data_IF_642706916903
#
_entry.id   IF_642706916903
#
_cell.length_a   1.000
_cell.length_b   1.000
_cell.length_c   1.000
_cell.angle_alpha   90.00
_cell.angle_beta   90.00
_cell.angle_gamma   90.00
#
_symmetry.space_group_name_H-M   'P 1'
#
loop_
_entity.id
_entity.type
_entity.pdbx_description
1 polymer ?
#
# COMPACT_ATOMS: atom_id res chain seq x y z
N UNK A 1 -13.19 0.07 -5.28
CA UNK A 1 -11.85 0.09 -6.05
C UNK A 1 -11.71 -0.64 -7.13
N UNK A 2 -11.19 0.44 -7.73
CA UNK A 2 -10.34 -0.81 -9.18
C UNK A 2 -9.09 -1.25 -8.70
N UNK A 3 -8.59 -2.56 -9.00
CA UNK A 3 -7.69 -2.99 -8.85
C UNK A 3 -6.87 -3.45 -10.31
N UNK A 4 -5.66 -3.22 -10.34
CA UNK A 4 -5.00 -3.57 -11.33
C UNK A 4 -3.84 -4.33 -11.23
N UNK A 5 -3.83 -5.81 -11.77
CA UNK A 5 -2.89 -6.68 -11.29
C UNK A 5 -2.13 -6.62 -11.83
N UNK A 6 -0.65 -6.21 -11.53
CA UNK A 6 0.91 -6.62 -12.14
C UNK A 6 1.69 -7.63 -11.85
N UNK A 7 2.90 -8.03 -12.05
CA UNK A 7 3.79 -8.98 -11.33
C UNK A 7 5.65 -8.40 -11.62
N UNK A 8 5.72 -8.27 -10.51
CA UNK A 8 7.10 -7.34 -10.09
C UNK A 8 8.20 -8.29 -11.20
N UNK A 9 8.70 -8.05 -12.03
CA UNK A 9 10.09 -8.51 -12.46
C UNK A 9 11.27 -9.64 -11.86
N UNK A 10 11.38 -8.75 -10.47
CA UNK A 10 12.18 -9.57 -9.56
C UNK A 10 11.37 -9.60 -8.38
N UNK A 11 12.03 -11.04 -7.74
CA UNK A 11 10.93 -11.39 -6.82
C UNK A 11 11.64 -11.27 -5.70
N UNK A 12 12.79 -10.73 -5.54
CA UNK A 12 13.57 -10.35 -4.54
C UNK A 12 13.06 -9.54 -3.23
N UNK A 13 12.96 -10.29 -1.81
CA UNK A 13 12.19 -9.21 -0.55
C UNK A 13 13.32 -7.83 -0.80
N UNK A 14 12.74 -6.89 -0.90
CA UNK A 14 13.36 -5.63 -0.53
C UNK A 14 13.25 -4.66 -1.78
N UNK A 15 13.68 -5.48 -2.91
CA UNK A 15 13.97 -4.70 -4.13
C UNK A 15 13.19 -3.95 -4.47
N UNK A 16 11.59 -4.38 -4.57
CA UNK A 16 10.06 -3.13 -5.11
C UNK A 16 10.59 -1.92 -3.82
N UNK A 17 10.78 -2.37 -2.66
CA UNK A 17 10.76 -1.03 -1.26
C UNK A 17 11.89 -0.50 -1.92
N UNK A 18 12.88 -1.00 -1.92
CA UNK A 18 13.97 0.31 -2.80
C UNK A 18 13.50 1.22 -3.95
N UNK A 19 13.32 0.51 -4.91
CA UNK A 19 12.73 1.60 -5.90
C UNK A 19 11.49 2.49 -5.54
N UNK A 20 10.54 1.86 -4.95
CA UNK A 20 9.97 3.37 -4.25
C UNK A 20 10.93 4.01 -3.76
N UNK A 21 11.93 3.76 -2.80
CA UNK A 21 12.82 5.14 -1.89
C UNK A 21 13.52 5.73 -2.72
N UNK A 22 13.10 4.84 -4.58
CA UNK A 22 14.62 5.75 -5.40
C UNK A 22 13.37 6.72 -6.62
N UNK A 23 12.30 6.51 -6.25
CA UNK A 23 11.40 7.51 -7.19
C UNK A 23 11.84 8.95 -7.12
N UNK A 24 11.86 9.40 -7.98
CA UNK A 24 11.86 11.08 -7.99
C UNK A 24 10.32 11.84 -8.33
N UNK A 25 10.31 13.24 -7.85
CA UNK A 25 9.48 13.14 -8.10
C UNK A 25 8.83 13.60 -9.80
N UNK A 26 7.37 13.79 -10.63
CA UNK A 26 6.26 13.67 -9.15
C UNK A 26 5.95 12.67 -8.80
N UNK A 27 5.99 11.46 -9.15
CA UNK A 27 5.69 9.36 -8.77
C UNK A 27 5.52 9.74 -7.27
N UNK A 28 7.04 10.06 -6.75
CA UNK A 28 7.22 9.99 -5.48
C UNK A 28 6.24 10.94 -4.36
N UNK A 29 5.45 11.64 -4.83
CA UNK A 29 4.06 12.11 -4.20
C UNK A 29 3.28 11.65 -4.51
N UNK A 30 3.16 10.53 -5.49
CA UNK A 30 1.66 9.97 -5.54
C UNK A 30 1.59 9.04 -5.35
N UNK A 31 1.63 7.98 -4.71
CA UNK A 31 1.49 6.99 -4.11
C UNK A 31 1.28 6.81 -2.57
N UNK A 32 0.52 5.84 -1.80
CA UNK A 32 0.61 5.13 -0.73
C UNK A 32 0.45 3.60 -0.60
N UNK A 33 0.97 3.06 0.08
CA UNK A 33 1.35 1.59 0.37
C UNK A 33 0.21 1.40 1.21
N UNK A 34 -0.82 -0.11 0.90
CA UNK A 34 -1.70 0.03 2.15
C UNK A 34 -1.45 -1.91 2.05
N UNK A 35 -2.15 -2.09 2.88
CA UNK A 35 -2.15 -3.94 3.46
C UNK A 35 -0.91 -4.66 3.85
N UNK A 36 -0.53 -5.64 3.14
CA UNK A 36 0.14 -6.41 3.30
C UNK A 36 1.86 -5.36 3.62
N UNK A 37 2.33 -4.69 2.63
CA UNK A 37 3.18 -4.07 2.08
C UNK A 37 3.20 -2.71 3.21
N UNK A 38 2.09 -2.44 3.40
CA UNK A 38 2.46 -0.96 4.61
C UNK A 38 2.49 -1.53 5.95
N UNK A 39 1.85 -2.81 6.63
CA UNK A 39 2.16 -3.82 8.07
C UNK A 39 3.65 -3.80 7.51
N UNK A 40 4.35 -4.30 6.38
CA UNK A 40 5.59 -4.80 6.52
C UNK A 40 6.70 -3.63 6.90
N UNK A 41 6.24 -2.05 6.23
CA UNK A 41 6.90 -0.58 6.36
C UNK A 41 6.59 -1.16 7.68
N UNK A 42 6.04 -0.39 8.36
CA UNK A 42 5.39 -0.28 9.80
C UNK A 42 6.10 -1.31 10.91
N UNK A 43 6.40 -2.05 10.83
CA UNK A 43 7.15 -3.45 11.34
C UNK A 43 8.63 -2.87 10.87
N UNK A 44 8.86 -2.17 9.93
CA UNK A 44 10.48 -2.31 9.11
C UNK A 44 11.08 -3.83 8.66
N UNK A 45 9.93 -4.58 8.31
CA UNK A 45 10.54 -5.53 7.68
C UNK A 45 10.03 -5.44 6.33
N UNK A 46 10.92 -4.98 5.67
CA UNK A 46 10.81 -4.39 4.01
C UNK A 46 10.94 -5.71 2.88
N UNK A 47 9.39 -6.85 3.77
CA UNK A 47 9.33 -7.85 3.03
C UNK A 47 7.67 -7.91 2.87
N UNK A 48 7.47 -8.10 1.55
CA UNK A 48 6.07 -8.75 1.35
C UNK A 48 5.39 -9.37 0.23
N UNK A 49 4.76 -10.36 0.26
CA UNK A 49 4.54 -11.37 -0.84
C UNK A 49 3.18 -10.71 -1.80
N UNK A 50 2.93 -9.38 -1.83
CA UNK A 50 2.45 -8.59 -2.56
C UNK A 50 2.25 -7.33 -2.32
N UNK A 51 2.04 -6.38 -3.05
CA UNK A 51 2.25 -5.20 -2.60
C UNK A 51 0.94 -4.35 -3.42
N UNK A 52 0.57 -3.48 -2.48
CA UNK A 52 -0.41 -2.78 -3.09
C UNK A 52 0.06 -1.44 -2.55
N UNK A 53 -0.80 -0.47 -3.89
CA UNK A 53 -0.11 0.64 -3.83
C UNK A 53 -1.82 1.51 -4.27
N UNK A 54 -2.27 2.50 -3.48
CA UNK A 54 -2.55 3.33 -3.98
C UNK A 54 -2.37 4.27 -4.92
N UNK A 55 -2.87 4.79 -6.54
CA UNK A 55 -2.73 5.69 -7.31
C UNK A 55 -3.37 6.38 -7.52
N UNK A 56 -3.46 8.43 -7.13
CA UNK A 56 -4.43 8.46 -7.33
C UNK A 56 -4.57 9.17 -9.04
N UNK A 57 -3.65 9.13 -9.47
CA UNK A 57 -3.34 9.29 -11.09
C UNK A 57 -4.42 8.22 -11.62
N UNK A 58 -4.87 7.14 -11.19
CA UNK A 58 -5.71 6.26 -12.00
C UNK A 58 -6.84 6.54 -12.31
N UNK A 59 -7.22 7.41 -10.87
CA UNK A 59 -8.83 8.21 -11.12
C UNK A 59 -8.70 9.47 -12.50
N UNK A 60 -7.83 9.69 -12.95
CA UNK A 60 -8.05 10.92 -14.26
C UNK A 60 -7.32 10.18 -15.33
N UNK A 61 -6.26 9.63 -15.76
CA UNK A 61 -5.41 9.47 -16.85
C UNK A 61 -4.80 7.91 -16.58
N UNK A 62 -5.92 6.79 -16.56
CA UNK A 62 -5.58 5.30 -16.32
C UNK A 62 -4.67 4.79 -17.03
N UNK A 63 -4.42 4.84 -18.53
CA UNK A 63 -3.60 4.18 -19.22
C UNK A 63 -2.07 5.10 -18.94
N UNK A 64 -1.98 6.32 -18.96
CA UNK A 64 -0.80 7.01 -18.41
C UNK A 64 -0.34 6.82 -17.51
N UNK A 65 -1.15 6.51 -16.21
CA UNK A 65 -1.12 6.14 -15.17
C UNK A 65 0.13 5.13 -14.90
N UNK A 66 -0.59 3.73 -15.39
CA UNK A 66 -0.35 2.46 -15.72
C UNK A 66 1.15 2.58 -16.16
N UNK A 67 0.77 3.04 -18.03
CA UNK A 67 2.69 2.72 -18.24
C UNK A 67 3.45 3.71 -17.90
N UNK A 68 3.26 4.85 -16.97
CA UNK A 68 4.11 5.31 -15.76
C UNK A 68 4.68 5.02 -14.75
N UNK A 69 4.00 3.85 -14.17
CA UNK A 69 4.34 3.32 -12.82
C UNK A 69 4.90 1.69 -13.21
N UNK A 70 4.06 1.06 -14.46
CA UNK A 70 4.73 -0.08 -14.62
C UNK A 70 6.44 0.01 -15.24
N UNK A 71 6.91 1.38 -16.00
CA UNK A 71 7.82 1.83 -16.41
C UNK A 71 9.16 1.61 -15.03
N UNK A 72 8.81 2.37 -13.99
CA UNK A 72 9.07 2.99 -12.79
C UNK A 72 9.09 1.77 -11.82
N UNK A 73 8.55 1.12 -11.64
CA UNK A 73 8.75 -0.19 -10.68
C UNK A 73 8.73 -1.24 -11.44
N UNK A 74 9.12 -1.75 -12.98
CA UNK A 74 9.35 -2.60 -13.73
C UNK A 74 8.53 -3.77 -13.77
N UNK A 75 6.73 -3.22 -13.78
CA UNK A 75 5.57 -4.11 -13.91
C UNK A 75 5.66 -4.64 -14.95
N UNK A 76 5.10 -6.11 -15.12
CA UNK A 76 3.91 -6.89 -16.34
C UNK A 76 2.88 -7.02 -15.97
N UNK A 77 2.24 -6.66 -16.88
CA UNK A 77 0.59 -7.11 -16.55
C UNK A 77 0.21 -8.41 -15.91
N UNK A 78 -0.54 -9.15 -15.40
CA UNK A 78 -0.40 -10.22 -14.61
C UNK A 78 -2.05 -10.85 -14.36
N UNK A 79 -2.03 -11.74 -14.08
CA UNK A 79 -3.45 -12.12 -13.97
C UNK A 79 -3.29 -12.92 -12.26
N UNK A 80 -3.63 -14.78 -12.21
CA UNK A 80 -3.53 -14.93 -10.63
C UNK A 80 -2.02 -15.01 -10.28
N UNK A 81 -0.83 -14.92 -11.29
CA UNK A 81 0.12 -14.79 -10.60
C UNK A 81 0.55 -13.01 -10.12
N UNK A 82 -0.34 -12.67 -10.51
CA UNK A 82 -0.01 -11.21 -9.54
C UNK A 82 0.45 -10.86 -8.36
N UNK A 83 1.50 -9.96 -7.97
CA UNK A 83 1.55 -9.57 -6.70
C UNK A 83 1.97 -8.00 -6.69
N UNK A 84 1.50 -7.63 -7.53
CA UNK A 84 2.04 -6.20 -7.36
C UNK A 84 0.48 -5.59 -7.28
N UNK A 85 -0.14 -4.51 -6.86
CA UNK A 85 -1.87 -3.92 -7.03
C UNK A 85 -1.85 -2.94 -7.60
N UNK A 86 -2.27 -2.22 -8.52
CA UNK A 86 -2.68 -1.12 -8.86
C UNK A 86 -3.76 -0.05 -8.04
N UNK A 87 -4.10 0.59 -7.16
CA UNK A 87 -5.33 0.37 -6.51
C UNK A 87 -5.77 2.00 -6.75
N UNK A 88 -6.84 2.34 -7.54
CA UNK A 88 -7.75 3.03 -8.12
C UNK A 88 -8.69 3.63 -6.35
N UNK A 89 -8.24 4.81 -5.91
CA UNK A 89 -8.58 4.76 -4.90
C UNK A 89 -10.28 5.17 -4.94
N UNK A 90 -11.63 5.41 -4.85
CA UNK A 90 -12.82 5.68 -4.98
C UNK A 90 -13.46 7.18 -4.60
N UNK A 91 -12.25 7.02 -3.32
CA UNK A 91 -12.17 8.49 -2.87
C UNK A 91 -10.54 9.10 -3.05
N UNK A 92 -10.61 9.94 -4.10
CA UNK A 92 -8.89 10.07 -4.00
C UNK A 92 -8.48 10.81 -3.01
N UNK A 93 -8.96 11.65 -1.94
CA UNK A 93 -8.66 12.34 -1.13
C UNK A 93 -8.72 11.23 0.39
N UNK A 94 -9.38 10.78 0.42
CA UNK A 94 -9.52 9.40 1.59
C UNK A 94 -8.05 8.75 1.70
N UNK A 95 -7.49 8.08 0.20
CA UNK A 95 -6.32 7.16 0.56
C UNK A 95 -5.31 7.89 1.34
N UNK A 96 -5.15 9.52 0.91
CA UNK A 96 -4.14 10.42 0.91
C UNK A 96 -4.17 10.82 2.40
N UNK A 97 -5.65 11.14 2.68
CA UNK A 97 -5.38 11.98 3.83
C UNK A 97 -4.62 11.00 5.00
N UNK A 98 -4.05 12.31 6.07
CA UNK A 98 -3.18 11.68 7.08
C UNK A 98 -2.21 10.76 6.65
N UNK A 99 -1.67 10.48 5.50
CA UNK A 99 -0.55 9.08 4.76
C UNK A 99 0.50 10.09 5.46
N UNK A 100 1.59 8.95 5.81
CA UNK A 100 2.86 9.48 6.32
C UNK A 100 4.10 8.56 5.69
N UNK A 101 5.29 9.58 6.12
CA UNK A 101 6.58 8.56 6.06
C UNK A 101 7.11 7.80 6.66
N UNK A 102 7.38 6.41 6.54
CA UNK A 102 7.61 5.34 7.45
C UNK A 102 8.89 4.88 6.35
N UNK A 103 10.01 5.14 6.91
CA UNK A 103 11.35 4.08 6.54
C UNK A 103 11.39 4.62 4.63
N UNK A 104 11.34 5.97 4.37
CA UNK A 104 11.41 6.54 3.25
C UNK A 104 10.06 5.62 2.33
N UNK A 105 8.98 5.40 3.08
CA UNK A 105 7.88 4.84 1.90
C UNK A 105 7.03 6.10 2.10
N UNK A 106 5.94 6.04 1.31
CA UNK A 106 4.59 6.25 1.75
C UNK A 106 3.38 5.33 2.11
N UNK A 107 2.93 5.62 3.61
CA UNK A 107 2.17 4.69 3.81
C UNK A 107 1.15 5.46 4.12
N UNK A 108 -0.82 4.83 4.11
CA UNK A 108 -1.80 5.59 4.32
C UNK A 108 -1.77 5.43 5.90
N UNK A 109 -2.98 6.34 5.96
CA UNK A 109 -2.94 6.74 7.71
C UNK A 109 -3.04 5.08 8.08
N UNK A 110 -2.75 5.11 9.73
CA UNK A 110 -3.50 4.21 9.96
C UNK A 110 -4.74 3.53 10.20
N UNK A 111 -5.58 4.39 10.33
CA UNK A 111 -7.05 3.94 10.25
C UNK A 111 -7.24 3.81 8.52
N UNK A 112 -7.48 4.52 7.83
CA UNK A 112 -7.00 3.54 6.60
C UNK A 112 -6.79 2.48 5.93
N UNK A 113 -5.23 2.28 6.77
CA UNK A 113 -4.80 0.87 6.66
C UNK A 113 -5.44 -0.32 7.71
N UNK A 114 -6.34 0.07 8.59
CA UNK A 114 -6.82 -0.33 9.47
C UNK A 114 -8.64 -1.07 8.50
N UNK A 115 -9.06 -0.38 8.40
CA UNK A 115 -10.02 -0.49 7.20
C UNK A 115 -9.83 -1.19 6.10
N UNK A 116 -8.65 -1.18 5.13
CA UNK A 116 -8.39 -1.96 4.43
C UNK A 116 -8.08 -3.06 4.59
N UNK A 117 -7.40 -3.80 5.81
CA UNK A 117 -7.03 -5.15 6.09
C UNK A 117 -8.47 -5.75 6.78
N UNK A 118 -9.56 -4.73 7.21
CA UNK A 118 -10.45 -4.79 7.86
C UNK A 118 -12.04 -5.59 6.68
N UNK A 119 -11.54 -5.19 5.37
CA UNK A 119 -12.09 -5.33 4.26
C UNK A 119 -11.55 -6.34 3.13
N UNK A 120 -9.77 -6.62 3.52
CA UNK A 120 -9.50 -7.95 3.24
C UNK A 120 -9.87 -9.15 3.65
N UNK A 121 -9.36 -10.20 2.87
CA UNK A 121 -9.87 -11.33 3.26
C UNK A 121 -8.29 -12.77 3.32
N UNK A 122 -7.27 -12.37 3.31
CA UNK A 122 -6.24 -12.42 3.21
C UNK A 122 -6.08 -13.23 4.57
N UNK A 123 -5.61 -14.84 4.87
CA UNK A 123 -5.19 -15.18 6.11
C UNK A 123 -4.06 -14.49 6.97
N UNK A 124 -3.75 -13.54 6.55
CA UNK A 124 -2.60 -12.74 7.40
C UNK A 124 -3.55 -11.62 8.39
N UNK A 125 -5.16 -11.75 7.83
CA UNK A 125 -5.43 -10.16 8.30
C UNK A 125 -5.90 -9.81 9.67
N UNK A 126 -5.68 -11.12 10.40
CA UNK A 126 -6.24 -10.62 11.89
C UNK A 126 -4.93 -10.30 12.35
N UNK A 127 -3.90 -10.93 12.29
CA UNK A 127 -2.40 -10.76 12.54
C UNK A 127 -2.34 -9.07 12.24
N UNK A 128 -2.24 -9.01 10.75
CA UNK A 128 -2.04 -7.50 10.77
C UNK A 128 -2.74 -6.86 11.24
N UNK A 129 -4.37 -6.50 11.39
CA UNK A 129 -5.23 -5.74 12.30
C UNK A 129 -4.66 -6.11 13.58
N UNK A 130 -4.57 -6.54 14.52
CA UNK A 130 -3.85 -6.57 16.05
C UNK A 130 -2.22 -5.63 15.27
N UNK A 131 -1.63 -5.56 14.67
CA UNK A 131 -0.32 -4.89 14.76
C UNK A 131 -0.91 -3.53 14.69
N UNK A 132 -1.69 -2.77 13.40
CA UNK A 132 -2.55 -1.78 13.15
C UNK A 132 -3.17 -1.07 14.33
N UNK A 133 -4.13 -1.86 15.20
CA UNK A 133 -4.84 -1.46 16.70
C UNK A 133 -3.73 -0.79 17.35
N UNK A 134 -2.80 -1.57 17.46
CA UNK A 134 -2.04 -0.89 18.79
C UNK A 134 -1.25 0.65 18.46
N UNK A 135 -1.52 0.75 17.62
CA UNK A 135 -1.02 2.45 16.22
C UNK A 135 -2.30 3.61 16.83
N UNK A 136 -3.57 3.13 17.03
CA UNK A 136 -4.68 3.47 16.70
C UNK A 136 -5.18 4.19 18.34
N UNK A 137 -5.05 5.10 18.84
CA UNK A 137 -5.02 5.73 20.05
C UNK A 137 -6.63 5.16 20.64
N UNK A 138 -7.68 5.60 19.66
CA UNK A 138 -9.08 5.90 19.69
C UNK A 138 -9.53 4.46 19.28
N UNK A 139 -8.69 3.69 18.76
CA UNK A 139 -9.43 1.66 18.87
C UNK A 139 -8.68 1.08 19.69
N UNK A 140 -7.80 1.22 20.55
CA UNK A 140 -7.28 0.37 21.92
C UNK A 140 -8.15 0.88 22.42
N UNK A 141 -8.11 -0.42 22.94
CA UNK A 141 -9.30 -0.34 24.24
C UNK A 141 -9.03 0.38 25.40
N UNK A 142 -9.14 0.73 25.87
CA UNK A 142 -8.87 1.70 26.94
C UNK A 142 -10.10 0.92 28.23
N UNK A 143 -9.34 0.30 28.94
CA UNK A 143 -9.89 -0.32 30.44
C UNK A 143 -10.64 0.68 31.05
N UNK A 144 -11.78 1.01 30.55
CA UNK A 144 -12.59 1.69 30.85
C UNK A 144 -12.03 2.10 31.68
N UNK A 145 -11.69 2.42 31.73
CA UNK A 145 -11.83 2.43 32.25
C UNK A 145 -12.24 3.18 33.14
N UNK A 146 -12.73 3.10 33.07
CA UNK A 146 -13.45 3.11 33.73
C UNK A 146 -13.20 2.70 34.53
#
# INVERSE_FOLDING_TARGET
>A
NSVFPFRMKNSKPGETFQKLRTLRPPLFERYALTLDAAVATLRGQLEAKQLHLYLPDLSHDRDRALKMWSEALELKPAGYDANCFLVAPTYRFAAFFGMHRVEGLRVVSDLQLYLDLFHSHGASRPKAQTAVISRLPFLVETPTAN
#
